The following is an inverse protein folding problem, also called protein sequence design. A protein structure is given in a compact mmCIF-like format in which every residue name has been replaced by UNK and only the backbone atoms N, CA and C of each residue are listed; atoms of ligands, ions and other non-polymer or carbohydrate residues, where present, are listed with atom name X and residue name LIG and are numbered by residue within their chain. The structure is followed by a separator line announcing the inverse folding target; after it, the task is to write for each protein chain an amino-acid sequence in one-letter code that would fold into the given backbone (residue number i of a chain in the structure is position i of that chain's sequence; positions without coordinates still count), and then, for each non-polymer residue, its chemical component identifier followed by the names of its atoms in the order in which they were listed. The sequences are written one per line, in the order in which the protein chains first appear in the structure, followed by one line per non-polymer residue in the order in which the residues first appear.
data_IF_414866494829
#
_entry.id   IF_414866494829
#
_cell.length_a   1.000
_cell.length_b   1.000
_cell.length_c   1.000
_cell.angle_alpha   90.00
_cell.angle_beta   90.00
_cell.angle_gamma   90.00
#
_symmetry.space_group_name_H-M   'P 1'
#
loop_
_entity.id
_entity.type
_entity.pdbx_description
1 polymer ?
#
# COMPACT_ATOMS: atom_id res chain seq x y z
N UNK A 1 -25.69 -28.79 -41.19
CA UNK A 1 -24.25 -28.19 -41.19
C UNK A 1 -24.99 -26.48 -40.21
N UNK A 2 -24.91 -26.89 -39.09
CA UNK A 2 -24.85 -25.64 -38.33
C UNK A 2 -23.42 -24.92 -38.02
N UNK A 3 -23.48 -23.78 -38.40
CA UNK A 3 -22.41 -22.70 -37.84
C UNK A 3 -22.52 -22.38 -36.94
N UNK A 4 -21.11 -22.43 -36.40
CA UNK A 4 -20.15 -22.02 -34.99
C UNK A 4 -21.40 -21.04 -34.42
N UNK A 5 -21.21 -21.51 -33.01
CA UNK A 5 -21.34 -20.97 -31.86
C UNK A 5 -20.51 -19.67 -31.87
N UNK A 6 -20.46 -18.29 -31.67
CA UNK A 6 -19.82 -17.40 -31.57
C UNK A 6 -19.03 -17.40 -29.66
N UNK A 7 -17.81 -18.08 -29.46
CA UNK A 7 -17.23 -18.19 -28.29
C UNK A 7 -16.94 -16.77 -27.99
N UNK A 8 -17.06 -16.33 -27.20
CA UNK A 8 -16.85 -14.76 -26.30
C UNK A 8 -15.21 -15.69 -25.68
N UNK A 9 -14.30 -15.35 -26.00
CA UNK A 9 -13.25 -15.47 -25.67
C UNK A 9 -12.41 -14.61 -24.35
N UNK A 10 -13.35 -14.38 -23.99
CA UNK A 10 -13.53 -12.81 -22.66
C UNK A 10 -13.65 -13.29 -21.09
N UNK A 11 -13.83 -15.09 -21.01
CA UNK A 11 -14.16 -15.34 -19.58
C UNK A 11 -13.02 -16.26 -19.24
N UNK A 12 -11.79 -16.61 -19.20
CA UNK A 12 -11.04 -17.09 -18.53
C UNK A 12 -9.54 -17.03 -19.30
N UNK A 13 -8.92 -14.99 -18.42
CA UNK A 13 -7.37 -15.46 -18.62
C UNK A 13 -7.50 -15.08 -16.84
N UNK A 14 -7.60 -16.19 -16.86
CA UNK A 14 -7.20 -16.35 -14.77
C UNK A 14 -5.54 -16.35 -14.99
N UNK A 15 -4.89 -15.35 -15.31
CA UNK A 15 -3.24 -14.95 -14.93
C UNK A 15 -3.36 -15.80 -13.96
N UNK A 16 -2.36 -16.50 -13.55
CA UNK A 16 -2.26 -16.88 -11.79
C UNK A 16 -1.47 -15.90 -11.41
N UNK A 17 -1.56 -14.76 -11.11
CA UNK A 17 -0.80 -13.51 -10.47
C UNK A 17 -0.10 -14.22 -9.56
N UNK A 18 1.28 -14.55 -9.65
CA UNK A 18 1.45 -15.45 -8.24
C UNK A 18 1.90 -14.63 -7.04
N UNK A 19 1.50 -13.34 -6.97
CA UNK A 19 1.55 -12.35 -5.70
C UNK A 19 0.60 -11.22 -5.59
N UNK A 20 -1.00 -11.90 -5.60
CA UNK A 20 -1.86 -10.45 -5.14
C UNK A 20 -2.21 -10.93 -4.31
N UNK A 21 -1.06 -10.58 -3.47
CA UNK A 21 -0.99 -9.47 -1.67
C UNK A 21 -1.54 -8.53 -1.65
N UNK A 22 -2.56 -8.64 -1.09
CA UNK A 22 -3.40 -6.93 -1.06
C UNK A 22 -2.44 -6.16 -0.05
N UNK A 23 -2.61 -4.51 -0.96
CA UNK A 23 -1.99 -3.44 -0.41
C UNK A 23 -2.80 -3.06 0.67
N UNK A 24 -1.82 -2.77 1.28
CA UNK A 24 -3.29 -2.06 3.01
C UNK A 24 -2.14 -0.63 3.11
N UNK A 25 -3.39 0.21 3.14
CA UNK A 25 -3.48 1.88 3.79
C UNK A 25 -2.43 1.40 5.41
N UNK A 26 -1.71 2.54 5.99
CA UNK A 26 -1.29 2.57 6.96
C UNK A 26 -2.64 2.40 8.44
N UNK A 27 -3.43 2.97 7.39
CA UNK A 27 -4.76 2.89 9.07
C UNK A 27 -5.46 1.81 8.96
N UNK A 28 -5.44 0.88 7.72
CA UNK A 28 -5.62 -0.91 7.42
C UNK A 28 -4.58 -1.82 8.26
N UNK A 29 -3.20 -1.14 8.05
CA UNK A 29 -2.02 -2.06 8.94
C UNK A 29 -2.25 -1.87 10.23
N UNK A 30 -2.49 -0.86 10.82
CA UNK A 30 -2.90 -0.36 12.36
C UNK A 30 -4.53 -1.44 12.83
N UNK A 31 -5.21 -1.83 12.14
CA UNK A 31 -6.05 -2.36 12.07
C UNK A 31 -5.66 -4.15 12.87
N UNK A 32 -4.77 -4.41 11.88
CA UNK A 32 -4.17 -5.80 11.87
C UNK A 32 -3.51 -6.23 12.74
N UNK A 33 -2.78 -4.67 13.76
CA UNK A 33 -1.80 -5.07 14.62
C UNK A 33 -2.73 -5.50 16.36
N UNK A 34 -1.95 -5.43 17.33
CA UNK A 34 -3.02 -5.91 18.33
C UNK A 34 -2.72 -4.15 18.97
N UNK A 35 -2.05 -3.73 18.95
CA UNK A 35 -2.38 -1.85 19.78
C UNK A 35 -3.40 -1.29 19.26
N UNK A 36 -4.01 -1.55 17.72
CA UNK A 36 -4.57 -1.04 17.18
C UNK A 36 -3.93 0.46 16.86
N UNK A 37 -2.95 1.03 16.70
CA UNK A 37 -2.26 2.39 16.07
C UNK A 37 -2.73 2.77 15.26
N UNK A 38 -2.92 4.20 15.71
CA UNK A 38 -3.44 5.18 13.93
C UNK A 38 -2.18 5.04 13.09
N UNK A 39 -2.94 5.66 11.98
CA UNK A 39 -2.16 5.90 10.72
C UNK A 39 -0.61 6.85 11.12
N UNK A 40 -1.07 7.56 12.09
CA UNK A 40 -0.19 8.61 12.36
C UNK A 40 0.94 7.87 13.11
N UNK A 41 1.08 6.81 14.32
CA UNK A 41 1.86 6.13 14.70
C UNK A 41 2.69 5.49 13.75
N UNK A 42 2.14 4.46 12.87
CA UNK A 42 2.25 3.75 12.01
C UNK A 42 3.36 4.14 10.97
N UNK A 43 2.83 5.39 10.73
CA UNK A 43 3.89 6.68 9.45
C UNK A 43 4.95 6.59 10.60
N UNK A 44 4.98 7.12 11.53
CA UNK A 44 6.03 7.76 12.83
C UNK A 44 6.83 6.69 12.56
N UNK A 45 6.48 4.90 12.57
CA UNK A 45 7.58 3.67 12.97
C UNK A 45 8.35 3.81 11.73
N UNK A 46 7.55 3.86 10.51
CA UNK A 46 8.04 2.99 9.23
C UNK A 46 9.16 4.42 8.79
N UNK A 47 8.73 5.86 9.43
CA UNK A 47 9.92 6.90 9.31
C UNK A 47 11.26 6.61 10.20
N UNK A 48 10.91 6.41 11.38
CA UNK A 48 12.40 5.76 12.76
C UNK A 48 13.01 4.42 11.80
N UNK A 49 11.91 3.93 11.33
CA UNK A 49 12.98 2.57 10.32
C UNK A 49 13.72 3.14 8.94
N UNK A 50 13.54 4.12 8.50
CA UNK A 50 13.85 4.72 7.56
C UNK A 50 13.14 4.21 5.90
N UNK A 51 11.80 3.42 6.38
CA UNK A 51 11.34 3.29 5.39
C UNK A 51 10.13 4.45 4.77
N UNK A 52 10.26 5.30 5.44
CA UNK A 52 9.40 6.64 5.06
C UNK A 52 10.86 7.95 4.85
N UNK A 53 10.39 9.13 4.32
CA UNK A 53 11.10 10.09 4.68
C UNK A 53 10.16 11.55 4.72
N UNK A 54 10.06 11.97 5.80
CA UNK A 54 9.52 13.40 6.07
C UNK A 54 10.23 14.62 4.89
N UNK A 55 9.60 14.59 3.91
CA UNK A 55 10.30 15.86 2.88
C UNK A 55 9.02 17.27 3.43
N UNK A 56 9.65 18.44 2.63
CA UNK A 56 8.89 19.78 2.89
C UNK A 56 8.74 20.12 1.58
N UNK A 57 7.78 20.02 0.46
CA UNK A 57 6.98 20.16 -0.28
C UNK A 57 6.04 21.46 -0.27
N UNK A 58 6.64 22.58 -0.68
CA UNK A 58 5.89 24.06 -0.78
C UNK A 58 5.35 24.27 0.03
N UNK A 59 5.96 24.25 1.37
CA UNK A 59 5.83 24.39 2.57
C UNK A 59 4.50 23.03 3.43
N UNK A 60 4.46 21.90 2.77
CA UNK A 60 3.61 21.22 3.53
C UNK A 60 4.48 19.72 4.00
N UNK A 61 4.52 18.67 4.99
CA UNK A 61 5.15 17.65 4.95
C UNK A 61 4.82 16.56 3.72
N UNK A 62 5.13 15.99 3.28
CA UNK A 62 4.87 14.84 3.09
C UNK A 62 5.93 14.09 3.17
N UNK A 63 5.39 12.51 3.78
CA UNK A 63 6.13 11.06 3.56
C UNK A 63 6.05 10.70 2.16
N UNK A 64 7.19 10.14 1.90
CA UNK A 64 7.96 9.94 0.53
C UNK A 64 8.46 8.75 1.05
N UNK A 65 8.18 7.30 -0.22
CA UNK A 65 8.85 6.33 -0.02
C UNK A 65 9.87 6.26 0.02
N UNK A 66 11.28 5.50 0.72
CA UNK A 66 12.58 5.46 0.53
C UNK A 66 12.62 4.27 -0.17
N UNK A 67 13.61 3.91 -0.45
CA UNK A 67 14.52 2.45 -1.52
C UNK A 67 14.09 1.65 -0.57
N UNK A 68 14.52 1.57 0.68
CA UNK A 68 14.40 0.88 1.61
C UNK A 68 13.24 0.14 1.89
N UNK A 69 12.00 1.14 2.19
CA UNK A 69 10.77 1.35 1.91
C UNK A 69 10.02 0.35 1.36
N UNK A 70 10.52 0.62 -0.44
CA UNK A 70 9.73 -0.04 -1.52
C UNK A 70 10.14 -1.33 -1.45
N UNK A 71 11.64 -1.66 -1.13
CA UNK A 71 12.20 -3.24 -0.58
C UNK A 71 11.59 -3.60 -0.21
N UNK A 72 11.08 -2.57 1.31
CA UNK A 72 9.92 -3.46 2.30
C UNK A 72 8.30 -3.61 1.53
N UNK A 73 7.93 -3.77 0.67
CA UNK A 73 6.67 -3.54 0.08
C UNK A 73 5.76 -2.34 0.39
N UNK A 74 6.86 -1.37 0.32
CA UNK A 74 5.99 -0.29 0.18
C UNK A 74 6.11 0.37 -1.51
N UNK A 75 4.61 0.90 -1.80
CA UNK A 75 4.40 0.76 -3.47
C UNK A 75 3.28 2.64 -3.17
N UNK A 76 3.48 3.09 -4.37
CA UNK A 76 2.81 4.06 -4.73
C UNK A 76 1.42 3.89 -5.19
N UNK A 77 0.33 4.16 -4.91
CA UNK A 77 -1.44 3.99 -5.43
C UNK A 77 -1.77 5.41 -5.72
N UNK A 78 -2.10 5.74 -6.85
CA UNK A 78 -2.84 6.64 -7.13
C UNK A 78 -3.84 6.26 -6.62
N UNK A 79 -5.00 7.38 -6.11
CA UNK A 79 -5.99 7.43 -5.11
C UNK A 79 -7.12 7.89 -5.77
N UNK A 80 -6.83 8.07 -7.02
CA UNK A 80 -7.63 8.84 -8.70
C UNK A 80 -8.18 9.99 -8.38
N UNK A 81 -8.06 10.49 -6.73
CA UNK A 81 -8.10 12.10 -6.30
C UNK A 81 -7.12 12.85 -6.80
N UNK A 82 -7.54 14.19 -7.58
CA UNK A 82 -6.58 15.46 -7.87
C UNK A 82 -6.57 15.92 -6.80
N UNK A 83 -5.27 17.09 -6.37
CA UNK A 83 -5.41 18.03 -5.80
C UNK A 83 -6.06 19.34 -6.78
N UNK A 84 -6.14 20.09 -6.15
CA UNK A 84 -6.63 21.51 -6.84
C UNK A 84 -5.29 22.26 -8.04
N UNK A 85 -4.66 21.75 -7.10
CA UNK A 85 -3.58 21.75 -8.26
C UNK A 85 -3.23 20.93 -10.01
N UNK A 86 -3.95 20.56 -9.94
CA UNK A 86 -4.18 19.11 -11.08
C UNK A 86 -2.96 17.67 -10.54
N UNK A 87 -1.94 18.02 -9.71
CA UNK A 87 -1.36 16.81 -9.52
C UNK A 87 -2.20 15.66 -8.66
N UNK A 88 -2.01 14.10 -9.05
CA UNK A 88 -2.63 12.83 -8.67
C UNK A 88 -2.23 12.99 -7.22
N UNK A 89 -3.49 12.81 -6.44
CA UNK A 89 -2.53 12.29 -4.84
C UNK A 89 -2.76 10.76 -4.86
N UNK A 90 -1.41 10.59 -4.51
CA UNK A 90 -0.61 9.50 -4.44
C UNK A 90 -0.58 8.76 -2.98
N UNK A 91 -0.79 8.06 -2.79
CA UNK A 91 -0.60 7.20 -1.47
C UNK A 91 0.31 5.92 -1.27
N UNK A 92 0.77 5.83 -0.65
CA UNK A 92 1.84 5.31 0.00
C UNK A 92 1.08 3.53 0.49
N UNK A 93 1.21 2.24 0.06
CA UNK A 93 0.35 1.35 0.26
C UNK A 93 1.29 0.23 0.93
N UNK A 94 1.46 -0.65 1.93
CA UNK A 94 2.34 -1.56 1.79
C UNK A 94 1.52 -3.02 1.84
N UNK A 95 2.97 -4.01 1.76
CA UNK A 95 2.63 -5.29 1.40
C UNK A 95 2.37 -6.02 2.92
N UNK A 96 1.20 -6.85 3.22
CA UNK A 96 1.37 -7.50 4.23
C UNK A 96 2.83 -8.07 5.24
N UNK A 97 3.43 -8.48 5.03
CA UNK A 97 4.63 -8.64 5.72
C UNK A 97 5.29 -7.66 6.81
N UNK A 98 5.32 -6.32 6.23
CA UNK A 98 5.39 -5.30 6.93
C UNK A 98 4.77 -5.10 7.94
N UNK A 99 3.48 -5.96 8.52
CA UNK A 99 2.89 -6.04 9.41
C UNK A 99 3.59 -6.74 10.27
N UNK A 100 4.13 -7.55 10.00
CA UNK A 100 4.94 -8.68 10.40
C UNK A 100 5.96 -8.40 11.16
N UNK A 101 7.12 -7.45 9.95
CA UNK A 101 7.57 -6.81 10.87
C UNK A 101 7.39 -5.72 11.46
N UNK A 102 6.40 -5.19 12.01
CA UNK A 102 5.38 -3.86 12.72
C UNK A 102 5.12 -4.81 14.29
N UNK A 103 4.85 -6.01 14.01
CA UNK A 103 3.81 -6.90 14.98
C UNK A 103 4.82 -6.46 16.55
N UNK A 104 6.11 -7.01 16.43
CA UNK A 104 6.57 -7.04 17.87
C UNK A 104 6.72 -5.47 18.60
N UNK A 105 6.69 -4.35 17.68
CA UNK A 105 6.46 -2.62 18.49
C UNK A 105 5.11 -2.51 18.69
N UNK A 106 4.34 -3.44 18.68
CA UNK A 106 2.85 -2.74 18.25
C UNK A 106 1.88 -4.30 19.21
N UNK A 107 2.90 -4.92 19.86
CA UNK A 107 2.27 -6.04 20.83
C UNK A 107 1.81 -7.34 20.32
N UNK A 108 1.61 -7.10 18.74
CA UNK A 108 1.86 -8.96 17.67
C UNK A 108 0.83 -8.09 16.72
N UNK A 109 0.42 -9.41 16.02
CA UNK A 109 -0.26 -9.34 14.84
C UNK A 109 -1.47 -9.43 15.40
N UNK A 110 -2.92 -8.70 14.99
CA UNK A 110 -4.26 -9.27 15.74
C UNK A 110 -4.63 -10.59 14.53
#
# INVERSE_FOLDING_TARGET
MESVLGVNVLQDINLPTPNNLPYYTPTQLGKKLATKPSAIKVNKKLREWGFLLEEHESGRKRDVLTPKGAKGGGRYFDTGKKRSDGTIVQQIKWHPPIVESLAPEFGGVR
#
